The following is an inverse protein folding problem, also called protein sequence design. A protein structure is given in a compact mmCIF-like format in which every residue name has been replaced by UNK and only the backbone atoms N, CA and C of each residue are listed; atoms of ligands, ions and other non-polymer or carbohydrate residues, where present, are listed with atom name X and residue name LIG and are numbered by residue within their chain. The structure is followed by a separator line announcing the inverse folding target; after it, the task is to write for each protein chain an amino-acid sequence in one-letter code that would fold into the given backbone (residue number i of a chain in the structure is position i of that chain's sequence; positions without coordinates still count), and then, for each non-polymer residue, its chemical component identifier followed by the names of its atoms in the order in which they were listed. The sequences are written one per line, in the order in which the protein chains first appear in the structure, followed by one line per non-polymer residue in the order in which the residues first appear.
data_IF_758865560253
#
_entry.id   IF_758865560253
#
_cell.length_a   1.000
_cell.length_b   1.000
_cell.length_c   1.000
_cell.angle_alpha   90.00
_cell.angle_beta   90.00
_cell.angle_gamma   90.00
#
_symmetry.space_group_name_H-M   'P 1'
#
loop_
_entity.id
_entity.type
_entity.pdbx_description
1 polymer ?
#
# COMPACT_ATOMS: atom_id res chain seq x y z
N UNK A 1 -37.98 -60.75 -4.21
CA UNK A 1 -37.12 -59.85 -2.76
C UNK A 1 -36.32 -58.93 -3.38
N UNK A 2 -36.58 -57.40 -2.90
CA UNK A 2 -35.20 -56.26 -2.85
C UNK A 2 -35.10 -55.83 -4.48
N UNK A 3 -35.71 -54.70 -4.77
CA UNK A 3 -35.38 -53.97 -5.78
C UNK A 3 -34.47 -53.04 -4.69
N UNK A 4 -33.13 -52.76 -5.43
CA UNK A 4 -32.04 -51.60 -5.03
C UNK A 4 -32.74 -50.22 -5.73
N UNK A 5 -32.66 -49.78 -4.55
CA UNK A 5 -32.47 -47.81 -4.85
C UNK A 5 -31.49 -47.23 -4.19
N UNK A 6 -31.18 -47.00 -5.73
CA UNK A 6 -29.63 -45.99 -5.57
C UNK A 6 -29.97 -44.69 -5.34
N UNK A 7 -30.32 -43.83 -4.16
CA UNK A 7 -30.85 -42.47 -3.87
C UNK A 7 -30.02 -41.59 -4.13
N UNK A 8 -29.37 -41.03 -5.45
CA UNK A 8 -28.75 -40.33 -5.76
C UNK A 8 -28.75 -38.96 -4.69
N UNK A 9 -27.96 -38.67 -3.41
CA UNK A 9 -27.94 -37.49 -2.81
C UNK A 9 -27.08 -36.27 -3.45
N UNK A 10 -28.09 -35.43 -4.25
CA UNK A 10 -27.46 -34.15 -5.06
C UNK A 10 -27.64 -33.25 -3.79
N UNK A 11 -26.07 -33.27 -3.52
CA UNK A 11 -26.17 -31.86 -2.41
C UNK A 11 -25.58 -30.61 -3.16
N UNK A 12 -26.46 -29.95 -3.51
CA UNK A 12 -27.35 -28.44 -4.16
C UNK A 12 -25.94 -28.10 -3.12
N UNK A 13 -24.36 -27.49 -3.15
CA UNK A 13 -23.97 -26.52 -2.34
C UNK A 13 -24.18 -25.13 -2.63
N UNK A 14 -25.32 -24.59 -1.92
CA UNK A 14 -26.05 -23.16 -2.19
C UNK A 14 -24.08 -22.05 -1.88
N UNK A 15 -24.30 -22.30 -3.47
CA UNK A 15 -22.72 -20.58 -3.27
C UNK A 15 -23.29 -19.60 -2.83
N UNK A 16 -23.80 -19.12 -1.50
CA UNK A 16 -23.75 -17.80 -1.04
C UNK A 16 -22.68 -17.23 -1.42
N UNK A 17 -22.92 -16.02 -2.21
CA UNK A 17 -21.86 -15.22 -2.93
C UNK A 17 -21.86 -14.38 -1.64
N UNK A 18 -20.35 -14.32 -0.81
CA UNK A 18 -20.13 -13.58 0.07
C UNK A 18 -19.93 -11.79 -0.50
N UNK A 19 -20.81 -11.45 -1.16
CA UNK A 19 -20.63 -9.84 -1.27
C UNK A 19 -20.42 -9.36 0.42
N UNK A 20 -19.37 -9.03 0.88
CA UNK A 20 -19.13 -8.11 2.09
C UNK A 20 -19.15 -7.24 0.81
N UNK A 21 -19.91 -6.62 0.76
CA UNK A 21 -20.49 -5.03 1.73
C UNK A 21 -19.27 -4.23 1.62
N UNK A 22 -18.02 -3.67 1.58
CA UNK A 22 -17.26 -2.77 1.79
C UNK A 22 -17.92 -1.81 2.28
N UNK A 23 -18.00 -1.31 3.34
CA UNK A 23 -18.68 0.07 3.59
C UNK A 23 -17.74 1.13 2.98
N UNK A 24 -18.23 1.63 2.12
CA UNK A 24 -17.47 3.28 0.96
C UNK A 24 -16.82 4.07 2.18
N UNK A 25 -15.93 3.56 2.96
CA UNK A 25 -15.02 4.60 3.68
C UNK A 25 -14.81 5.76 3.26
N UNK A 26 -15.91 6.95 3.87
CA UNK A 26 -15.56 8.28 2.83
C UNK A 26 -14.19 8.82 3.40
N UNK A 27 -13.43 9.35 2.55
CA UNK A 27 -12.32 9.73 2.82
C UNK A 27 -12.05 11.27 3.40
N UNK A 28 -11.22 11.70 4.73
CA UNK A 28 -11.34 12.98 5.16
C UNK A 28 -11.92 14.08 4.36
N UNK A 29 -12.10 15.12 4.49
CA UNK A 29 -12.29 16.03 3.45
C UNK A 29 -10.74 16.88 3.10
N UNK A 30 -10.67 16.71 1.77
CA UNK A 30 -9.57 17.08 1.07
C UNK A 30 -8.34 16.32 0.99
N UNK A 31 -8.64 15.00 1.42
CA UNK A 31 -8.00 13.63 0.81
C UNK A 31 -8.03 13.51 -0.20
N UNK A 32 -7.74 12.80 -1.08
CA UNK A 32 -8.10 12.13 -2.13
C UNK A 32 -6.90 10.15 -2.10
N UNK A 33 -7.76 9.52 -2.89
CA UNK A 33 -7.28 8.24 -2.86
C UNK A 33 -6.41 7.85 -4.10
N UNK A 34 -6.31 8.69 -4.93
CA UNK A 34 -5.50 8.75 -5.80
C UNK A 34 -5.24 10.41 -6.33
N UNK A 35 -3.83 10.33 -6.90
CA UNK A 35 -3.54 11.80 -7.37
C UNK A 35 -3.68 12.12 -8.75
N UNK A 36 -3.46 12.65 -9.74
CA UNK A 36 -3.00 12.91 -10.65
C UNK A 36 -2.16 14.02 -11.19
N UNK A 37 -0.94 14.25 -11.75
CA UNK A 37 -0.34 15.44 -11.50
C UNK A 37 0.82 15.65 -12.65
N UNK A 38 1.53 16.25 -13.10
CA UNK A 38 2.68 16.42 -14.06
C UNK A 38 3.81 17.03 -13.70
N UNK A 39 4.81 16.18 -14.13
CA UNK A 39 6.24 16.10 -12.94
C UNK A 39 6.99 15.53 -14.06
N UNK A 40 8.49 16.60 -14.04
CA UNK A 40 9.11 16.59 -15.41
C UNK A 40 8.36 16.34 -16.38
N UNK A 41 7.32 17.02 -17.19
CA UNK A 41 7.02 17.12 -18.23
C UNK A 41 6.45 15.47 -18.33
N UNK A 42 6.17 14.55 -17.41
CA UNK A 42 5.01 13.16 -18.02
C UNK A 42 3.61 13.19 -16.68
N UNK A 43 2.91 13.08 -17.16
CA UNK A 43 1.70 12.42 -16.62
C UNK A 43 1.68 11.70 -15.84
N UNK A 44 1.48 11.60 -14.51
CA UNK A 44 1.54 10.82 -13.67
C UNK A 44 0.61 10.39 -12.59
N UNK A 45 0.45 9.13 -12.49
CA UNK A 45 -0.66 8.90 -11.33
C UNK A 45 0.07 8.09 -10.01
N UNK A 46 -0.81 8.36 -8.76
CA UNK A 46 -0.28 8.02 -7.60
C UNK A 46 -1.37 7.02 -7.07
N UNK A 47 -1.53 5.92 -6.28
CA UNK A 47 -2.90 5.25 -6.20
C UNK A 47 -3.83 4.78 -7.05
N UNK A 48 -4.73 4.14 -6.66
CA UNK A 48 -5.38 3.74 -5.42
C UNK A 48 -4.44 2.90 -4.57
N UNK A 49 -4.24 3.27 -2.86
CA UNK A 49 -4.02 1.78 -2.17
C UNK A 49 -4.98 1.51 -1.08
N UNK A 50 -5.45 0.66 -0.97
CA UNK A 50 -6.51 0.47 -0.49
C UNK A 50 -6.17 0.91 1.00
N UNK A 51 -7.27 1.76 1.90
CA UNK A 51 -7.06 2.70 3.54
C UNK A 51 -5.86 3.81 2.70
N UNK A 52 -4.90 4.13 1.94
CA UNK A 52 -4.45 5.29 2.19
C UNK A 52 -4.94 6.05 1.11
N UNK A 53 -4.71 7.39 1.70
CA UNK A 53 -5.46 8.74 1.34
C UNK A 53 -4.82 9.56 1.82
N UNK A 54 -4.53 10.67 0.72
CA UNK A 54 -3.28 11.80 0.37
C UNK A 54 -4.01 13.42 0.17
N UNK A 55 -3.31 13.85 1.01
CA UNK A 55 -3.84 15.64 1.08
C UNK A 55 -2.09 16.11 0.81
N UNK A 56 -2.39 17.44 -0.07
CA UNK A 56 -1.70 18.21 -0.36
C UNK A 56 -1.32 19.28 0.83
N UNK A 57 0.31 19.62 1.62
CA UNK A 57 0.43 20.14 2.57
C UNK A 57 -0.01 21.52 2.55
N UNK A 58 0.66 22.09 1.26
CA UNK A 58 -0.22 23.17 1.12
C UNK A 58 -0.60 23.62 -0.37
N UNK A 59 -1.80 24.27 -0.24
CA UNK A 59 -2.81 24.66 -1.28
C UNK A 59 -3.06 23.43 -2.02
N UNK A 60 -2.30 23.51 -3.74
CA UNK A 60 -2.26 22.11 -4.98
C UNK A 60 -0.81 21.83 -4.71
N UNK A 61 -0.37 22.41 -4.13
CA UNK A 61 1.47 21.58 -4.39
C UNK A 61 1.70 20.48 -3.59
N UNK A 62 1.64 18.92 -4.65
CA UNK A 62 2.01 17.90 -4.38
C UNK A 62 3.45 18.21 -4.50
N UNK A 63 4.71 18.31 -4.28
CA UNK A 63 5.64 18.35 -3.74
C UNK A 63 5.68 17.57 -2.03
N UNK A 64 4.68 17.81 -1.09
CA UNK A 64 4.70 17.24 -0.27
C UNK A 64 3.07 16.59 0.67
N UNK A 65 3.20 15.82 0.68
CA UNK A 65 1.73 15.35 1.20
C UNK A 65 2.05 15.02 2.77
N UNK A 66 0.61 15.02 3.35
CA UNK A 66 0.25 14.32 4.27
C UNK A 66 -0.66 12.71 4.26
N UNK A 67 -0.67 12.04 4.25
CA UNK A 67 -1.43 10.99 4.17
C UNK A 67 -2.11 10.35 5.77
N UNK A 68 -2.69 9.79 5.55
CA UNK A 68 -3.69 8.60 6.44
C UNK A 68 -4.13 7.17 5.66
N UNK A 69 -4.15 6.43 6.72
CA UNK A 69 -3.74 5.09 6.04
C UNK A 69 -5.13 4.22 7.17
N UNK A 70 -6.02 3.67 6.73
CA UNK A 70 -7.13 2.93 7.51
C UNK A 70 -6.67 1.69 7.17
N UNK A 71 -7.23 0.82 8.11
CA UNK A 71 -7.35 -0.61 7.95
C UNK A 71 -9.07 -1.05 7.13
N UNK A 72 -9.00 -0.60 5.38
CA UNK A 72 -10.16 -0.41 5.01
C UNK A 72 -10.20 -2.35 4.60
N UNK A 73 -11.10 -2.80 4.81
CA UNK A 73 -11.88 -4.11 4.33
C UNK A 73 -11.21 -5.42 5.37
N UNK A 74 -10.34 -4.73 6.52
CA UNK A 74 -9.28 -5.53 7.25
C UNK A 74 -8.17 -6.00 6.36
N UNK A 75 -7.87 -4.71 5.61
CA UNK A 75 -6.51 -5.23 4.42
C UNK A 75 -5.15 -5.78 5.01
N UNK A 76 -4.95 -4.68 6.51
CA UNK A 76 -3.65 -4.61 6.83
C UNK A 76 -3.33 -5.22 8.22
N UNK A 77 -4.16 -5.74 8.55
CA UNK A 77 -4.30 -6.37 9.81
C UNK A 77 -6.15 -7.00 10.43
N UNK A 78 -5.70 -8.59 10.47
CA UNK A 78 -7.02 -9.08 10.73
C UNK A 78 -7.61 -9.19 12.43
N UNK A 79 -6.65 -8.03 13.33
CA UNK A 79 -6.46 -8.06 14.71
C UNK A 79 -7.61 -6.55 15.07
N UNK A 80 -7.90 -5.97 14.32
CA UNK A 80 -8.58 -4.30 14.66
C UNK A 80 -9.81 -4.34 13.60
N UNK A 81 -10.64 -3.63 14.10
CA UNK A 81 -12.11 -3.53 13.15
C UNK A 81 -11.68 -3.26 11.78
N UNK A 82 -12.22 -3.11 10.61
CA UNK A 82 -12.37 -2.22 9.68
C UNK A 82 -12.35 -0.99 10.16
N UNK A 83 -11.77 -0.15 8.65
CA UNK A 83 -11.86 1.22 9.13
C UNK A 83 -10.96 1.70 10.19
N UNK A 84 -9.76 1.49 10.92
CA UNK A 84 -9.47 1.90 11.93
C UNK A 84 -8.29 2.45 11.32
N UNK A 85 -8.53 3.78 11.88
CA UNK A 85 -6.81 4.63 11.62
C UNK A 85 -5.54 3.45 12.38
N UNK A 86 -5.17 2.97 11.27
CA UNK A 86 -3.76 2.81 11.35
C UNK A 86 -2.72 3.37 11.51
N UNK A 87 -2.38 4.51 10.54
CA UNK A 87 -1.09 5.53 10.10
C UNK A 87 -1.77 6.80 9.77
N UNK A 88 -0.42 7.35 10.64
CA UNK A 88 -0.56 9.12 10.03
C UNK A 88 0.67 9.32 9.12
N UNK A 89 1.14 10.42 8.24
CA UNK A 89 2.59 10.22 7.92
C UNK A 89 2.73 11.61 6.70
N UNK A 90 3.65 11.57 6.05
CA UNK A 90 4.03 12.52 5.21
C UNK A 90 4.53 12.11 4.30
N UNK A 91 4.49 12.32 3.01
CA UNK A 91 4.90 12.14 1.61
C UNK A 91 5.64 13.35 1.13
N UNK A 92 6.90 12.79 0.41
CA UNK A 92 7.77 14.19 -0.21
C UNK A 92 7.93 13.69 -1.75
N UNK A 93 8.01 14.08 -2.87
CA UNK A 93 7.79 13.81 -4.13
C UNK A 93 9.28 13.80 -4.45
N UNK A 94 9.79 12.53 -4.78
CA UNK A 94 11.62 12.63 -5.17
C UNK A 94 11.25 11.63 -6.83
N UNK A 95 12.54 11.63 -7.32
CA UNK A 95 12.73 10.66 -8.31
C UNK A 95 14.05 10.11 -8.24
N UNK A 96 13.97 8.45 -8.26
CA UNK A 96 15.38 7.69 -7.76
C UNK A 96 16.01 8.13 -9.68
N UNK A 97 17.70 7.76 -9.03
CA UNK A 97 18.09 7.99 -9.95
C UNK A 97 18.13 6.99 -10.72
N UNK A 98 18.18 7.18 -12.00
CA UNK A 98 18.01 5.86 -13.50
C UNK A 98 19.48 4.70 -13.61
N UNK A 99 20.04 4.47 -12.27
CA UNK A 99 21.13 3.49 -12.09
C UNK A 99 21.37 2.52 -12.17
N UNK A 100 20.08 1.29 -12.86
CA UNK A 100 19.54 0.25 -13.27
C UNK A 100 17.84 0.51 -13.61
N UNK A 101 17.41 -0.65 -14.88
CA UNK A 101 15.91 -0.51 -15.19
C UNK A 101 15.57 -1.07 -14.00
N UNK A 102 14.04 -0.35 -13.63
CA UNK A 102 13.20 -1.09 -12.94
C UNK A 102 12.64 -2.21 -12.82
N UNK A 103 12.32 -3.19 -11.43
CA UNK A 103 12.09 -4.43 -11.82
C UNK A 103 10.93 -4.73 -12.48
N UNK A 104 10.83 -6.16 -13.11
CA UNK A 104 8.97 -6.21 -13.92
C UNK A 104 8.33 -7.14 -13.47
N UNK A 105 7.67 -7.49 -13.62
CA UNK A 105 6.31 -8.06 -12.25
C UNK A 105 5.14 -8.60 -13.08
N UNK A 106 4.55 -9.39 -13.15
CA UNK A 106 2.80 -9.57 -13.95
C UNK A 106 2.07 -8.92 -12.32
N UNK A 107 2.96 -8.85 -11.61
CA UNK A 107 2.30 -8.34 -10.35
C UNK A 107 2.26 -6.66 -10.53
N UNK A 108 0.52 -6.28 -9.61
CA UNK A 108 0.55 -4.61 -9.88
C UNK A 108 1.80 -4.40 -9.17
N UNK A 109 2.39 -4.27 -7.59
CA UNK A 109 3.36 -3.84 -7.11
C UNK A 109 4.34 -4.53 -7.08
N UNK A 110 5.56 -4.30 -7.33
CA UNK A 110 6.58 -4.60 -7.23
C UNK A 110 7.78 -4.25 -6.25
N UNK A 111 8.01 -5.45 -4.79
CA UNK A 111 8.39 -4.40 -3.62
C UNK A 111 9.70 -4.71 -3.92
N UNK A 112 10.84 -4.24 -3.28
CA UNK A 112 12.67 -4.22 -3.66
C UNK A 112 13.05 -3.80 -1.92
N UNK A 113 13.35 -4.41 -1.36
CA UNK A 113 13.70 -4.03 0.25
C UNK A 113 15.18 -3.32 0.20
N UNK A 114 15.10 -2.79 1.09
CA UNK A 114 16.60 -1.61 1.13
C UNK A 114 17.75 -2.36 0.75
N UNK A 115 18.00 -3.44 1.36
CA UNK A 115 19.37 -4.65 1.19
C UNK A 115 19.14 -5.22 -0.39
N UNK A 116 18.89 -4.78 -0.82
CA UNK A 116 18.42 -5.07 -2.62
C UNK A 116 18.80 -3.78 -3.05
N UNK A 117 18.39 -3.02 -3.07
CA UNK A 117 18.45 -1.44 -3.62
C UNK A 117 20.01 -0.79 -3.70
N UNK A 118 19.46 0.02 -5.34
CA UNK A 118 20.73 0.99 -5.23
C UNK A 118 21.43 1.32 -4.29
N UNK A 119 22.33 1.81 -3.91
CA UNK A 119 22.57 2.85 -2.68
C UNK A 119 22.30 3.89 -3.89
N UNK A 120 22.43 4.72 -4.60
CA UNK A 120 22.15 5.98 -5.41
C UNK A 120 20.34 5.97 -4.88
N UNK A 121 19.69 5.29 -4.77
CA UNK A 121 18.49 5.56 -4.53
C UNK A 121 18.13 6.04 -2.97
N UNK A 122 18.88 4.94 -2.15
CA UNK A 122 18.82 5.47 -0.84
C UNK A 122 19.38 6.84 0.15
N UNK A 123 20.27 7.26 -1.11
CA UNK A 123 20.87 8.70 -0.76
C UNK A 123 20.05 9.85 -1.01
N UNK A 124 19.06 9.37 -1.65
CA UNK A 124 17.82 10.30 -1.93
C UNK A 124 16.78 10.77 -1.57
N UNK A 125 17.10 10.20 -0.35
CA UNK A 125 15.85 9.92 0.77
C UNK A 125 15.63 11.50 1.78
N UNK A 126 14.52 12.04 1.48
CA UNK A 126 14.39 13.26 2.75
C UNK A 126 14.90 13.37 4.04
N UNK A 127 15.59 14.43 4.29
CA UNK A 127 15.67 14.71 5.83
C UNK A 127 15.04 14.76 6.50
N UNK A 128 14.84 13.87 8.25
CA UNK A 128 15.90 12.93 8.64
C UNK A 128 15.66 11.24 7.87
N UNK A 129 16.89 11.09 6.90
CA UNK A 129 16.54 9.84 5.96
C UNK A 129 15.82 8.69 6.89
N UNK A 130 16.29 8.51 8.00
CA UNK A 130 16.03 7.36 8.86
C UNK A 130 14.47 7.04 9.19
N UNK A 131 13.75 8.51 9.10
CA UNK A 131 12.52 8.17 8.75
C UNK A 131 11.31 8.17 7.71
N UNK A 132 12.26 7.99 6.43
CA UNK A 132 11.78 7.49 5.72
C UNK A 132 11.78 6.10 4.88
N UNK A 133 11.33 5.53 5.32
CA UNK A 133 11.26 3.97 5.45
C UNK A 133 10.93 3.58 3.88
N UNK A 134 9.75 4.08 3.20
CA UNK A 134 9.14 3.68 2.18
C UNK A 134 9.34 4.41 1.12
N UNK A 135 9.98 4.00 -0.07
CA UNK A 135 9.49 4.91 -1.53
C UNK A 135 8.39 3.94 -1.84
N UNK A 136 7.72 4.67 -2.54
CA UNK A 136 6.47 4.17 -3.46
C UNK A 136 6.31 4.74 -5.11
N UNK A 137 6.32 4.24 -5.97
CA UNK A 137 6.62 5.04 -7.51
C UNK A 137 5.25 5.52 -7.81
N UNK A 138 5.37 6.50 -8.25
CA UNK A 138 3.92 6.94 -9.41
C UNK A 138 3.77 5.95 -10.91
N UNK A 139 3.31 5.64 -11.10
CA UNK A 139 2.69 5.61 -12.73
C UNK A 139 2.19 6.10 -13.58
N UNK A 140 2.87 5.74 -15.00
CA UNK A 140 1.85 6.63 -16.36
C UNK A 140 1.09 5.25 -16.96
N UNK A 141 1.10 5.50 -18.26
CA UNK A 141 0.22 4.18 -19.26
C UNK A 141 1.10 3.53 -19.48
N UNK A 142 2.59 3.32 -19.18
CA UNK A 142 3.29 2.20 -19.65
C UNK A 142 3.97 1.55 -18.28
N UNK A 143 3.10 2.29 -17.19
CA UNK A 143 3.46 1.56 -15.15
C UNK A 143 4.08 2.02 -14.54
N UNK A 144 5.21 1.30 -13.97
CA UNK A 144 5.80 2.72 -13.19
C UNK A 144 7.21 2.83 -13.57
N UNK A 145 7.31 4.16 -12.79
CA UNK A 145 8.07 5.24 -13.08
C UNK A 145 9.03 5.44 -12.14
N UNK A 146 10.44 6.34 -12.20
CA UNK A 146 11.42 6.57 -11.13
C UNK A 146 10.74 7.29 -10.08
N UNK A 147 9.83 8.30 -10.86
CA UNK A 147 9.04 8.95 -9.58
C UNK A 147 7.97 8.94 -8.98
N UNK A 148 7.82 9.22 -8.11
CA UNK A 148 7.47 9.01 -6.72
C UNK A 148 7.34 9.51 -5.26
N UNK A 149 6.79 8.82 -4.01
CA UNK A 149 6.74 9.66 -2.96
C UNK A 149 7.66 8.32 -1.81
N UNK A 150 8.64 9.56 -1.23
CA UNK A 150 8.99 8.76 0.31
C UNK A 150 8.35 8.91 1.02
N UNK A 151 8.03 7.72 1.97
CA UNK A 151 6.73 7.71 3.11
C UNK A 151 7.31 7.66 3.92
N UNK A 152 7.08 8.58 5.17
CA UNK A 152 7.25 8.26 6.68
C UNK A 152 6.19 7.93 7.14
N UNK A 153 5.62 6.60 7.61
CA UNK A 153 4.88 6.30 8.40
C UNK A 153 5.01 6.24 9.56
N UNK A 154 4.01 6.75 10.37
CA UNK A 154 4.10 7.37 12.10
C UNK A 154 2.44 5.93 12.74
N UNK A 155 2.43 4.98 12.81
CA UNK A 155 1.75 4.63 13.86
C UNK A 155 0.94 5.02 14.51
N UNK A 156 -1.02 5.39 14.52
CA UNK A 156 -1.77 5.84 15.67
C UNK A 156 -2.18 4.56 16.49
N UNK A 157 -2.03 3.18 16.22
CA UNK A 157 -2.48 2.50 16.68
C UNK A 157 -1.65 1.48 16.80
N UNK A 158 -1.59 0.05 17.70
CA UNK A 158 -1.00 -0.76 18.10
C UNK A 158 -1.74 -2.03 16.87
N UNK A 159 -0.68 -2.83 16.15
CA UNK A 159 -1.51 -3.69 15.64
C UNK A 159 -0.36 -4.62 14.98
N UNK A 160 -0.20 -6.04 14.44
CA UNK A 160 0.48 -6.40 13.89
C UNK A 160 0.36 -6.76 12.79
N UNK A 161 0.97 -5.87 11.53
CA UNK A 161 0.82 -6.01 10.04
C UNK A 161 0.94 -6.92 9.76
N UNK A 162 -0.01 -7.75 9.14
CA UNK A 162 0.09 -9.16 8.68
C UNK A 162 -0.95 -9.28 7.22
N UNK A 163 -1.36 -8.45 6.41
CA UNK A 163 -2.11 -8.37 5.65
C UNK A 163 -3.19 -8.95 5.70
N UNK A 164 -4.48 -8.59 6.65
CA UNK A 164 -5.22 -9.34 6.97
C UNK A 164 -5.29 -10.65 7.31
N UNK A 165 -3.93 -11.15 7.70
CA UNK A 165 -3.49 -12.78 7.95
C UNK A 165 -2.75 -13.44 6.65
N UNK A 166 -2.83 -12.59 5.99
CA UNK A 166 -2.36 -13.46 4.37
C UNK A 166 -0.38 -13.47 4.18
N UNK A 167 0.23 -12.94 5.19
CA UNK A 167 1.54 -12.98 5.33
C UNK A 167 1.62 -14.34 6.18
N UNK A 168 2.55 -14.92 5.59
CA UNK A 168 3.97 -15.92 6.42
C UNK A 168 4.42 -15.58 7.25
N UNK A 169 4.57 -16.26 8.40
CA UNK A 169 5.70 -15.67 10.07
C UNK A 169 6.98 -15.01 9.35
N UNK A 170 7.71 -16.14 8.14
CA UNK A 170 8.92 -15.31 7.97
C UNK A 170 8.83 -14.09 6.77
N UNK A 171 7.36 -13.75 6.52
CA UNK A 171 7.60 -12.31 5.88
C UNK A 171 7.80 -10.96 6.12
N UNK A 172 8.93 -10.45 4.77
CA UNK A 172 10.24 -9.40 5.53
C UNK A 172 8.89 -8.11 6.01
N UNK A 173 7.81 -8.27 5.43
CA UNK A 173 6.64 -7.01 5.54
C UNK A 173 5.93 -7.22 6.48
N UNK A 174 5.93 -8.55 7.65
CA UNK A 174 5.53 -8.92 8.84
C UNK A 174 5.69 -7.65 9.75
N UNK A 175 5.77 -6.96 10.65
CA UNK A 175 6.02 -6.35 11.74
C UNK A 175 4.94 -5.86 12.86
N UNK A 176 5.25 -5.64 13.88
CA UNK A 176 4.33 -4.81 14.89
C UNK A 176 4.52 -3.13 15.01
N UNK A 177 3.19 -3.43 14.32
CA UNK A 177 3.44 -1.45 14.35
C UNK A 177 2.71 -0.66 16.16
N UNK A 178 3.47 0.33 16.57
CA UNK A 178 3.16 0.55 17.27
C UNK A 178 3.11 2.51 17.37
N UNK A 179 2.30 3.06 18.03
CA UNK A 179 2.88 4.66 18.43
C UNK A 179 4.14 4.45 19.07
N UNK A 180 4.73 6.03 18.35
CA UNK A 180 6.35 6.00 18.71
C UNK A 180 7.38 4.93 18.52
N UNK A 181 7.30 4.29 17.53
CA UNK A 181 8.04 3.04 16.67
C UNK A 181 8.07 2.64 15.15
N UNK A 182 7.92 4.25 14.65
CA UNK A 182 7.73 4.64 12.98
C UNK A 182 8.67 3.54 12.81
N UNK A 183 10.21 3.41 13.36
CA UNK A 183 11.73 3.21 12.90
C UNK A 183 11.25 1.42 12.67
N UNK A 184 10.34 0.75 13.14
CA UNK A 184 10.03 -0.41 12.77
C UNK A 184 8.89 -0.88 11.65
N UNK A 185 8.64 -0.12 10.74
CA UNK A 185 8.25 0.15 9.40
C UNK A 185 9.39 -0.95 8.31
N UNK A 186 9.06 -1.54 7.71
CA UNK A 186 9.84 -2.28 6.81
C UNK A 186 10.35 -1.40 5.33
N UNK A 187 11.74 -1.19 5.22
CA UNK A 187 12.63 -0.77 4.68
C UNK A 187 12.27 -0.89 2.74
N UNK A 188 11.81 -0.72 2.36
CA UNK A 188 11.19 -1.26 1.45
C UNK A 188 10.74 0.54 0.22
N UNK A 189 11.06 -0.21 -1.01
CA UNK A 189 10.70 0.48 -2.35
C UNK A 189 10.02 -0.16 -3.17
N UNK A 190 8.49 0.12 -3.27
CA UNK A 190 7.78 -0.46 -4.09
C UNK A 190 7.12 0.39 -5.40
N UNK A 191 7.42 -0.74 -6.73
CA UNK A 191 6.95 0.00 -8.09
C UNK A 191 5.69 -0.34 -8.85
N UNK A 192 4.49 0.07 -8.92
CA UNK A 192 3.73 0.32 -9.16
C UNK A 192 3.16 0.16 -10.55
N UNK A 193 2.73 -0.60 -10.95
CA UNK A 193 2.14 0.10 -12.18
C UNK A 193 0.89 0.12 -12.67
N UNK A 194 0.49 0.80 -11.77
CA UNK A 194 -1.26 1.02 -12.18
C UNK A 194 -2.24 0.00 -11.70
N UNK A 195 -3.64 0.19 -11.63
CA UNK A 195 -4.85 -0.68 -11.28
C UNK A 195 -5.13 -1.09 -13.07
#
# INVERSE_FOLDING_TARGET
MRRFQMSACLLLMLSVPSQILAADLIPPRGYYARLEFTHQGQSLSFGPFVGYYFKPLQGDDLSRLTFVCYNEGQFYTDQLPDDTLLYRGEAVLSTLARVRPLPRSEQRITPLFFADAPQPWLQQRPTPQEEYLHFHSAYDQSGAVYSGYWLRHEPVTTFSYNMGGRLSKDSPLRHQAKPGDAQNFPRIIEFDKGP
#
